data_IF_177007339695
#
_entry.id   IF_177007339695
#
_cell.length_a   1.000
_cell.length_b   1.000
_cell.length_c   1.000
_cell.angle_alpha   90.00
_cell.angle_beta   90.00
_cell.angle_gamma   90.00
#
_symmetry.space_group_name_H-M   'P 1'
#
loop_
_entity.id
_entity.type
_entity.pdbx_description
1 polymer ?
#
# COMPACT_ATOMS: atom_id res chain seq x y z
N UNK A 1 28.44 4.73 -13.76
CA UNK A 1 27.70 4.67 -12.14
C UNK A 1 26.29 4.24 -12.44
N UNK A 2 25.39 3.59 -11.79
CA UNK A 2 23.97 3.55 -11.54
C UNK A 2 23.81 4.48 -10.24
N UNK A 3 22.79 4.75 -10.32
CA UNK A 3 22.41 5.97 -9.11
C UNK A 3 22.27 5.17 -7.66
N UNK A 4 23.10 5.51 -6.34
CA UNK A 4 22.75 4.93 -5.38
C UNK A 4 20.96 4.71 -5.21
N UNK A 5 20.77 3.29 -5.07
CA UNK A 5 19.21 3.24 -4.32
C UNK A 5 18.98 3.60 -2.97
N UNK A 6 18.30 4.55 -3.39
CA UNK A 6 17.52 5.51 -1.86
C UNK A 6 17.41 3.99 -0.57
N UNK A 7 18.14 4.48 0.12
CA UNK A 7 17.63 3.34 1.65
C UNK A 7 16.07 3.72 2.05
N UNK A 8 15.43 2.90 2.63
CA UNK A 8 14.55 2.84 3.26
C UNK A 8 14.81 3.54 4.81
N UNK A 9 14.32 5.09 5.18
CA UNK A 9 14.82 5.90 6.29
C UNK A 9 15.39 7.13 6.71
N UNK A 10 15.05 7.91 5.21
CA UNK A 10 15.74 8.77 5.14
C UNK A 10 14.36 9.80 5.82
N UNK A 11 15.18 11.15 6.87
CA UNK A 11 13.44 11.56 7.44
C UNK A 11 13.11 13.03 6.52
N UNK A 12 13.39 12.89 5.34
CA UNK A 12 13.06 13.69 4.20
C UNK A 12 12.42 12.91 3.43
N UNK A 13 12.61 11.51 3.10
CA UNK A 13 11.55 10.40 2.45
C UNK A 13 11.70 9.65 3.33
N UNK A 14 10.38 9.35 4.11
CA UNK A 14 9.90 8.72 5.33
C UNK A 14 9.12 7.31 4.50
N UNK A 15 9.01 7.24 3.37
CA UNK A 15 8.37 6.74 2.02
C UNK A 15 9.34 5.50 1.37
N UNK A 16 9.05 4.71 1.01
CA UNK A 16 9.87 4.23 0.05
C UNK A 16 9.77 4.96 -1.09
N UNK A 17 10.36 4.88 -2.12
CA UNK A 17 10.76 5.43 -3.72
C UNK A 17 9.70 4.72 -4.58
N UNK A 18 9.54 3.62 -4.15
CA UNK A 18 8.43 3.01 -4.53
C UNK A 18 7.04 3.61 -4.19
N UNK A 19 6.77 4.20 -3.33
CA UNK A 19 5.24 5.09 -2.89
C UNK A 19 5.47 6.77 -3.81
N UNK A 20 5.99 6.92 -4.41
CA UNK A 20 6.33 7.73 -4.79
C UNK A 20 5.22 7.68 -6.32
N UNK A 21 5.38 6.62 -6.76
CA UNK A 21 4.81 6.03 -7.87
C UNK A 21 3.17 5.63 -7.71
N UNK A 22 2.67 5.46 -6.25
CA UNK A 22 1.91 5.37 -6.07
C UNK A 22 0.44 6.50 -5.80
N UNK A 23 -0.66 6.02 -6.88
CA UNK A 23 -1.71 6.90 -7.43
C UNK A 23 -2.27 7.08 -6.02
N UNK A 24 -2.58 6.38 -5.65
CA UNK A 24 -3.99 6.07 -4.36
C UNK A 24 -2.98 5.16 -3.63
N UNK A 25 -3.38 5.34 -2.23
CA UNK A 25 -3.56 4.95 -1.20
C UNK A 25 -4.42 5.07 0.09
N UNK A 26 -4.22 4.01 0.53
CA UNK A 26 -5.65 3.59 1.39
C UNK A 26 -5.30 2.90 2.62
N UNK A 27 -5.07 3.74 3.76
CA UNK A 27 -4.49 3.33 4.80
C UNK A 27 -6.00 2.92 6.22
N UNK A 28 -5.58 1.29 6.32
CA UNK A 28 -6.82 1.00 7.04
C UNK A 28 -6.62 0.38 8.72
N UNK A 29 -7.30 1.11 9.60
CA UNK A 29 -6.99 1.16 11.08
C UNK A 29 -7.48 -0.29 11.77
N UNK A 30 -7.78 -0.60 12.58
CA UNK A 30 -8.35 -1.89 13.35
C UNK A 30 -7.45 -1.96 15.29
N UNK A 31 -8.02 -2.11 15.66
CA UNK A 31 -7.90 -2.91 17.03
C UNK A 31 -7.26 -4.32 16.53
N UNK A 32 -5.77 -4.63 17.94
CA UNK A 32 -5.42 -5.77 16.92
C UNK A 32 -6.33 -6.72 17.85
N UNK A 33 -7.37 -7.10 18.50
CA UNK A 33 -8.58 -7.64 18.58
C UNK A 33 -9.69 -8.25 17.69
N UNK A 34 -9.33 -7.26 16.63
CA UNK A 34 -9.99 -7.30 15.48
C UNK A 34 -9.43 -7.10 14.15
N UNK A 35 -7.92 -7.90 14.00
CA UNK A 35 -7.29 -8.09 13.14
C UNK A 35 -7.26 -9.01 11.90
N UNK A 36 -8.46 -10.21 12.22
CA UNK A 36 -8.87 -11.08 11.13
C UNK A 36 -9.87 -10.43 10.29
N UNK A 37 -9.91 -8.79 10.26
CA UNK A 37 -10.78 -7.85 9.34
C UNK A 37 -10.05 -7.89 8.55
N UNK A 38 -8.46 -7.69 8.79
CA UNK A 38 -7.48 -7.71 7.68
C UNK A 38 -7.73 -8.63 6.61
N UNK A 39 -8.08 -10.01 6.94
CA UNK A 39 -8.13 -11.01 5.08
C UNK A 39 -9.27 -10.14 4.74
N UNK A 40 -10.39 -9.89 5.09
CA UNK A 40 -11.74 -9.65 4.90
C UNK A 40 -11.42 -8.10 3.41
N UNK A 41 -10.11 -7.21 4.51
CA UNK A 41 -9.92 -5.71 3.36
C UNK A 41 -9.21 -6.39 2.60
N UNK A 42 -8.59 -7.25 2.68
CA UNK A 42 -7.36 -7.69 2.20
C UNK A 42 -7.92 -8.36 0.54
N UNK A 43 -8.95 -9.19 0.55
CA UNK A 43 -10.10 -9.65 -0.17
C UNK A 43 -10.97 -8.87 -0.74
N UNK A 44 -11.29 -7.40 -0.16
CA UNK A 44 -12.16 -6.66 -0.69
C UNK A 44 -11.32 -5.60 -1.86
N UNK A 45 -10.25 -5.75 -1.10
CA UNK A 45 -9.15 -4.38 -1.67
C UNK A 45 -8.25 -4.95 -2.92
N UNK A 46 -8.05 -6.10 -2.91
CA UNK A 46 -7.59 -6.88 -3.95
C UNK A 46 -8.70 -6.97 -4.93
N UNK A 47 -9.93 -7.40 -4.91
CA UNK A 47 -11.08 -7.56 -5.88
C UNK A 47 -11.20 -6.19 -6.22
N UNK A 48 -10.98 -4.90 -5.78
CA UNK A 48 -10.60 -3.25 -6.10
C UNK A 48 -9.58 -3.33 -6.94
N UNK A 49 -8.44 -4.29 -6.80
CA UNK A 49 -7.71 -4.11 -7.86
C UNK A 49 -6.37 -3.17 -6.94
N UNK A 50 -6.42 -3.21 -5.16
CA UNK A 50 -5.35 -2.95 -4.56
C UNK A 50 -4.53 -3.88 -4.05
N UNK A 51 -3.37 -3.23 -3.75
CA UNK A 51 -2.05 -3.90 -3.54
C UNK A 51 -2.08 -3.85 -1.40
N UNK A 52 -2.04 -5.03 -0.94
CA UNK A 52 -1.61 -4.87 0.52
C UNK A 52 -0.04 -4.58 0.23
N UNK A 53 0.54 -3.08 0.84
CA UNK A 53 1.82 -2.73 0.30
C UNK A 53 2.91 -2.91 1.97
N UNK A 54 1.81 -2.59 2.95
CA UNK A 54 2.43 -2.47 4.24
C UNK A 54 1.22 -3.35 5.33
N UNK A 55 1.64 -4.14 6.36
CA UNK A 55 1.11 -4.20 7.81
C UNK A 55 2.03 -3.94 8.94
N UNK A 56 1.41 -2.86 9.95
CA UNK A 56 1.92 -2.82 11.09
C UNK A 56 1.64 -2.72 11.93
N UNK A 57 1.62 -3.58 12.90
CA UNK A 57 0.67 -3.77 14.12
C UNK A 57 1.76 -2.41 15.37
N UNK A 58 1.31 -1.75 15.80
CA UNK A 58 1.74 -0.95 17.12
C UNK A 58 0.52 -0.89 18.29
N UNK A 59 0.81 -0.78 19.31
CA UNK A 59 0.49 -0.48 20.27
C UNK A 59 -0.86 -1.12 20.87
N UNK A 60 -1.30 -2.18 20.34
CA UNK A 60 -2.68 -2.77 20.13
C UNK A 60 -3.52 -2.19 19.28
N UNK A 61 -3.13 -1.73 17.77
CA UNK A 61 -3.39 -1.55 16.51
C UNK A 61 -2.69 -2.26 15.32
N UNK A 62 -3.70 -2.83 14.48
CA UNK A 62 -3.37 -2.82 13.37
C UNK A 62 -3.61 -2.00 12.34
N UNK A 63 -2.31 -1.33 11.63
CA UNK A 63 -2.74 -0.27 10.43
C UNK A 63 -2.33 -1.23 9.03
N UNK A 64 -3.07 -1.57 8.32
CA UNK A 64 -2.48 -1.88 6.77
C UNK A 64 -2.88 -0.96 5.91
N UNK A 65 -2.12 -0.29 5.05
CA UNK A 65 -1.64 0.25 4.04
C UNK A 65 -1.66 -0.59 2.75
N UNK A 66 -2.34 0.09 2.09
CA UNK A 66 -2.76 -0.22 0.39
C UNK A 66 -2.32 0.48 -0.34
N UNK A 67 -1.96 0.16 -1.71
CA UNK A 67 -1.59 1.46 -2.86
C UNK A 67 -1.80 0.72 -3.92
N UNK A 68 -1.76 1.85 -4.77
CA UNK A 68 -2.18 1.18 -6.37
C UNK A 68 -1.25 2.40 -7.48
N UNK A 69 -0.12 1.67 -7.98
CA UNK A 69 0.39 2.32 -9.02
C UNK A 69 -0.30 2.68 -10.19
N UNK A 70 0.50 4.06 -10.40
CA UNK A 70 0.07 5.10 -11.78
C UNK A 70 -0.31 3.52 -12.92
N UNK A 71 0.82 2.59 -13.08
CA UNK A 71 0.90 1.68 -14.11
C UNK A 71 -0.46 0.73 -13.97
N UNK A 72 -1.07 0.58 -12.75
CA UNK A 72 -1.84 -0.48 -12.46
C UNK A 72 -3.00 0.83 -12.81
N UNK A 73 -3.24 1.67 -12.26
CA UNK A 73 -4.55 2.17 -12.78
C UNK A 73 -3.90 2.59 -14.60
N UNK A 74 -3.56 2.69 -15.02
CA UNK A 74 -3.37 2.61 -16.53
C UNK A 74 -3.39 1.71 -17.27
N UNK A 75 -3.34 0.43 -16.56
CA UNK A 75 -3.44 -0.90 -17.26
C UNK A 75 -4.82 -1.08 -17.31
N UNK A 76 -5.87 -0.59 -15.97
CA UNK A 76 -7.02 -0.82 -15.66
C UNK A 76 -8.39 0.35 -17.06
N UNK A 77 -7.39 1.62 -17.07
CA UNK A 77 -8.26 2.08 -18.36
C UNK A 77 -7.93 1.59 -19.53
N UNK A 78 -6.71 1.00 -20.01
CA UNK A 78 -6.48 0.54 -21.34
C UNK A 78 -7.19 -1.00 -21.22
N UNK A 79 -7.83 -1.64 -20.50
CA UNK A 79 -9.02 -2.89 -20.96
C UNK A 79 -10.18 -2.86 -21.28
N UNK A 80 -10.87 -0.84 -21.66
CA UNK A 80 -11.75 -1.06 -22.44
C UNK A 80 -11.72 -0.93 -23.99
N UNK A 81 -11.40 -1.84 -24.59
CA UNK A 81 -11.67 -1.73 -26.24
C UNK A 81 -12.06 -2.93 -26.43
#
# INVERSE_FOLDING_TARGET
MPPARPKPGDPDRPYPPAWEDVAELRVLRTSEQRWQRLIAWRTELTRKGWKLLQVTADGGHVVAVFGRTKDELLQREGTTT
#
